data_IF_377228093113
#
_entry.id   IF_377228093113
#
_cell.length_a   1.000
_cell.length_b   1.000
_cell.length_c   1.000
_cell.angle_alpha   90.00
_cell.angle_beta   90.00
_cell.angle_gamma   90.00
#
_symmetry.space_group_name_H-M   'P 1'
#
loop_
_entity.id
_entity.type
_entity.pdbx_description
1 polymer ?
#
# COMPACT_ATOMS: atom_id res chain seq x y z
N UNK A 1 -61.13 -16.32 22.71
CA UNK A 1 -61.03 -17.57 22.26
C UNK A 1 -62.25 -17.93 21.04
N UNK A 2 -62.15 -16.98 20.31
CA UNK A 2 -62.61 -17.42 19.16
C UNK A 2 -62.43 -18.16 17.80
N UNK A 3 -63.65 -18.82 18.02
CA UNK A 3 -63.42 -19.80 16.46
C UNK A 3 -63.13 -19.04 15.04
N UNK A 4 -62.98 -18.17 14.79
CA UNK A 4 -62.24 -16.85 13.77
C UNK A 4 -60.77 -16.91 14.16
N UNK A 5 -60.16 -17.15 15.32
CA UNK A 5 -58.57 -17.46 15.11
C UNK A 5 -58.04 -18.96 14.59
N UNK A 6 -59.33 -19.58 14.52
CA UNK A 6 -59.46 -20.92 13.73
C UNK A 6 -59.38 -21.23 12.28
N UNK A 7 -60.19 -20.00 11.75
CA UNK A 7 -60.38 -20.32 10.22
C UNK A 7 -59.03 -19.36 9.68
N UNK A 8 -58.16 -18.48 10.40
CA UNK A 8 -56.58 -17.94 9.63
C UNK A 8 -55.76 -18.99 9.29
N UNK A 9 -56.27 -20.14 10.30
CA UNK A 9 -54.86 -21.06 10.05
C UNK A 9 -54.78 -21.99 9.16
N UNK A 10 -55.27 -21.65 8.11
CA UNK A 10 -55.36 -22.33 6.44
C UNK A 10 -54.60 -21.61 5.59
N UNK A 11 -54.76 -20.18 5.83
CA UNK A 11 -53.84 -19.95 4.67
C UNK A 11 -52.11 -20.16 4.73
N UNK A 12 -51.61 -20.50 3.70
CA UNK A 12 -50.72 -20.86 3.39
C UNK A 12 -49.67 -19.47 3.91
N UNK A 13 -48.63 -20.08 5.06
CA UNK A 13 -47.81 -18.63 5.08
C UNK A 13 -46.79 -18.46 4.18
N UNK A 14 -46.64 -16.95 4.00
CA UNK A 14 -45.79 -16.87 2.89
C UNK A 14 -44.97 -16.27 3.98
N UNK A 15 -43.58 -17.15 3.80
CA UNK A 15 -42.53 -16.43 4.49
C UNK A 15 -41.59 -15.76 3.37
N UNK A 16 -41.59 -14.54 3.49
CA UNK A 16 -40.56 -13.70 2.53
C UNK A 16 -39.99 -12.30 3.65
N UNK A 17 -39.21 -12.11 2.81
CA UNK A 17 -38.40 -10.82 3.34
C UNK A 17 -38.30 -9.98 2.10
N UNK A 18 -38.83 -8.22 2.31
CA UNK A 18 -38.38 -7.24 1.69
C UNK A 18 -37.38 -6.58 1.94
N UNK A 19 -36.35 -6.43 2.09
CA UNK A 19 -35.71 -5.84 2.52
C UNK A 19 -35.68 -4.23 2.71
N UNK A 20 -36.27 -3.46 3.49
CA UNK A 20 -36.09 -2.05 3.35
C UNK A 20 -34.98 -1.13 3.72
N UNK A 21 -34.22 -1.86 4.62
CA UNK A 21 -32.97 -1.44 5.26
C UNK A 21 -31.75 -1.70 3.98
N UNK A 22 -30.85 -0.32 4.24
CA UNK A 22 -29.72 -0.24 3.67
C UNK A 22 -28.00 -1.03 4.34
N UNK A 23 -28.54 -1.78 5.91
CA UNK A 23 -27.41 -2.23 7.06
C UNK A 23 -28.11 -3.49 7.16
N UNK A 24 -28.96 -4.02 6.93
CA UNK A 24 -29.38 -4.88 7.46
C UNK A 24 -28.58 -6.27 6.85
N UNK A 25 -28.13 -6.86 7.44
CA UNK A 25 -27.07 -8.15 6.81
C UNK A 25 -27.99 -9.43 6.76
N UNK A 26 -28.28 -9.66 8.22
CA UNK A 26 -29.10 -10.64 8.57
C UNK A 26 -30.43 -10.52 8.73
N UNK A 27 -31.40 -10.89 8.30
CA UNK A 27 -32.90 -11.04 9.28
C UNK A 27 -33.76 -12.17 9.43
N UNK A 28 -34.24 -12.01 10.75
CA UNK A 28 -34.89 -13.27 10.97
C UNK A 28 -36.42 -13.72 10.71
N UNK A 29 -36.75 -14.12 10.11
CA UNK A 29 -38.60 -14.24 9.79
C UNK A 29 -39.23 -14.07 11.06
N UNK A 30 -40.11 -12.98 11.37
CA UNK A 30 -40.65 -13.67 12.85
C UNK A 30 -42.00 -14.11 12.91
N UNK A 31 -41.94 -14.94 13.74
CA UNK A 31 -42.98 -16.23 14.20
C UNK A 31 -43.12 -16.14 15.41
N UNK A 32 -44.76 -16.08 16.35
CA UNK A 32 -44.99 -16.90 17.23
C UNK A 32 -44.44 -18.58 17.45
N UNK A 33 -43.96 -18.65 18.48
CA UNK A 33 -43.43 -19.48 18.97
C UNK A 33 -42.73 -20.70 17.89
N UNK A 34 -41.67 -19.55 16.69
CA UNK A 34 -40.86 -20.01 15.30
C UNK A 34 -41.92 -21.12 15.05
N UNK A 35 -42.68 -21.85 14.78
CA UNK A 35 -43.59 -22.71 14.35
C UNK A 35 -43.71 -22.44 12.56
N UNK A 36 -43.12 -23.12 11.87
CA UNK A 36 -43.48 -22.70 10.49
C UNK A 36 -44.21 -23.77 9.99
N UNK A 37 -45.71 -23.96 9.81
CA UNK A 37 -46.33 -24.51 8.98
C UNK A 37 -46.02 -25.25 8.17
N UNK A 38 -46.03 -26.53 7.96
CA UNK A 38 -45.79 -27.16 6.16
C UNK A 38 -46.92 -26.82 5.27
N UNK A 39 -46.07 -26.85 4.25
CA UNK A 39 -46.68 -26.27 2.97
C UNK A 39 -46.88 -24.83 2.74
N UNK A 40 -46.12 -24.14 3.55
CA UNK A 40 -45.57 -22.82 3.40
C UNK A 40 -44.85 -22.68 2.43
N UNK A 41 -44.98 -21.17 2.08
CA UNK A 41 -44.33 -20.86 0.46
C UNK A 41 -43.34 -20.40 0.77
N UNK A 42 -42.15 -20.14 0.78
CA UNK A 42 -40.75 -19.41 0.98
C UNK A 42 -40.13 -18.72 -0.45
N UNK A 43 -40.44 -17.82 -0.50
CA UNK A 43 -39.91 -16.90 -1.51
C UNK A 43 -38.60 -16.07 -1.34
N UNK A 44 -37.37 -16.61 -1.73
CA UNK A 44 -36.61 -15.88 -1.91
C UNK A 44 -35.91 -14.89 -2.90
N UNK A 45 -35.88 -13.73 -2.96
CA UNK A 45 -35.40 -12.81 -3.77
C UNK A 45 -34.21 -12.32 -4.49
N UNK A 46 -33.80 -12.34 -5.67
CA UNK A 46 -32.84 -12.29 -6.02
C UNK A 46 -31.18 -12.07 -5.21
N UNK A 47 -31.60 -10.50 -4.52
CA UNK A 47 -30.00 -10.40 -3.34
C UNK A 47 -30.14 -11.01 -2.11
N UNK A 48 -30.96 -12.13 -2.28
CA UNK A 48 -31.06 -12.85 -0.63
C UNK A 48 -30.80 -14.30 -1.01
N UNK A 49 -30.37 -14.71 0.45
CA UNK A 49 -30.41 -16.70 0.13
C UNK A 49 -31.53 -16.77 1.68
N UNK A 50 -32.14 -17.39 1.65
CA UNK A 50 -32.85 -18.22 2.95
C UNK A 50 -32.06 -19.59 3.31
N UNK A 51 -31.61 -19.38 4.61
CA UNK A 51 -31.08 -20.06 5.88
C UNK A 51 -32.06 -20.86 6.61
N UNK A 52 -32.96 -21.76 6.18
CA UNK A 52 -33.41 -22.83 7.04
C UNK A 52 -33.12 -23.56 8.28
N UNK A 53 -33.41 -23.06 9.27
CA UNK A 53 -32.32 -23.09 10.93
C UNK A 53 -33.88 -24.74 11.53
N UNK A 54 -33.44 -25.52 11.42
CA UNK A 54 -35.06 -26.55 11.97
C UNK A 54 -34.26 -27.01 13.27
N UNK A 55 -34.75 -27.26 14.35
CA UNK A 55 -34.62 -27.47 16.27
C UNK A 55 -32.63 -26.78 16.59
N UNK A 56 -32.77 -26.12 15.88
CA UNK A 56 -31.24 -25.66 16.15
C UNK A 56 -30.30 -25.79 15.46
N UNK A 57 -30.28 -26.91 14.31
CA UNK A 57 -29.26 -26.82 13.00
C UNK A 57 -29.66 -26.67 12.08
N UNK A 58 -28.86 -26.00 11.00
CA UNK A 58 -28.92 -25.51 10.01
C UNK A 58 -29.29 -26.65 8.96
N UNK A 59 -30.19 -26.46 8.17
CA UNK A 59 -31.25 -27.90 7.73
C UNK A 59 -30.91 -27.84 6.11
N UNK A 60 -30.79 -26.16 5.70
CA UNK A 60 -30.96 -25.95 4.15
C UNK A 60 -30.41 -24.72 4.13
N UNK A 61 -29.94 -24.04 2.46
CA UNK A 61 -29.87 -22.70 2.27
C UNK A 61 -30.24 -22.53 0.49
N UNK A 62 -31.51 -22.12 0.83
CA UNK A 62 -32.27 -21.57 -0.45
C UNK A 62 -32.22 -20.96 -1.12
N UNK A 63 -31.34 -20.69 -2.70
CA UNK A 63 -30.73 -20.13 -3.35
C UNK A 63 -32.37 -18.68 -3.64
N UNK A 64 -32.43 -18.15 -4.56
CA UNK A 64 -33.23 -16.72 -5.15
C UNK A 64 -34.36 -17.83 -5.96
N UNK A 65 -35.71 -17.92 -6.02
CA UNK A 65 -36.55 -18.68 -6.25
C UNK A 65 -38.07 -18.56 -5.12
N UNK A 66 -39.29 -19.35 -5.64
CA UNK A 66 -40.24 -19.87 -4.93
C UNK A 66 -39.88 -21.46 -4.43
N UNK A 67 -39.98 -21.22 -3.29
CA UNK A 67 -40.24 -23.13 -2.61
C UNK A 67 -41.22 -23.15 -1.91
N UNK A 68 -41.98 -24.50 -1.70
CA UNK A 68 -42.61 -24.68 -0.89
C UNK A 68 -41.99 -25.56 0.24
N UNK A 69 -42.12 -25.24 1.53
CA UNK A 69 -41.79 -25.82 2.68
C UNK A 69 -42.44 -26.91 2.87
N UNK A 70 -41.11 -28.48 2.30
CA UNK A 70 -41.77 -29.48 2.67
C UNK A 70 -40.44 -30.07 3.28
N UNK A 71 -41.34 -31.43 4.43
CA UNK A 71 -40.14 -32.26 5.07
C UNK A 71 -39.14 -33.38 3.99
N UNK A 72 -39.99 -33.13 2.59
CA UNK A 72 -39.36 -34.35 1.14
C UNK A 72 -38.16 -33.73 0.70
N UNK A 73 -38.03 -32.21 0.63
CA UNK A 73 -37.48 -31.52 0.14
C UNK A 73 -35.85 -31.25 0.69
N UNK A 74 -36.19 -31.24 2.27
CA UNK A 74 -34.55 -30.68 2.99
C UNK A 74 -33.74 -32.21 2.86
N UNK A 75 -32.25 -31.92 2.54
CA UNK A 75 -31.77 -32.89 2.31
C UNK A 75 -31.07 -33.55 3.89
N UNK A 76 -30.77 -32.40 4.37
CA UNK A 76 -30.48 -32.76 6.27
C UNK A 76 -31.43 -33.46 7.06
N UNK A 77 -32.34 -33.49 6.83
CA UNK A 77 -33.58 -33.86 7.49
C UNK A 77 -34.19 -35.20 6.73
N UNK A 78 -34.31 -35.03 5.37
CA UNK A 78 -33.86 -36.35 5.24
C UNK A 78 -33.42 -37.99 5.94
N UNK A 79 -31.80 -37.32 6.62
CA UNK A 79 -31.06 -38.18 7.61
C UNK A 79 -31.49 -38.99 8.72
N UNK A 80 -31.81 -37.34 9.33
CA UNK A 80 -32.30 -37.44 10.52
C UNK A 80 -33.85 -38.07 11.11
N UNK A 81 -34.56 -38.27 10.40
CA UNK A 81 -36.27 -38.92 10.62
C UNK A 81 -36.74 -40.30 10.45
N UNK A 82 -35.59 -41.01 10.80
CA UNK A 82 -35.86 -42.50 10.94
C UNK A 82 -37.05 -42.55 12.05
N UNK A 83 -38.36 -41.49 12.32
CA UNK A 83 -38.62 -41.87 13.51
C UNK A 83 -40.22 -41.90 13.43
N UNK A 84 -41.14 -42.46 12.81
CA UNK A 84 -42.20 -43.30 12.81
C UNK A 84 -43.77 -42.51 13.84
N UNK A 85 -43.89 -41.35 13.56
CA UNK A 85 -44.91 -40.87 13.92
C UNK A 85 -45.29 -39.73 12.65
N UNK A 86 -46.87 -40.03 12.89
CA UNK A 86 -47.48 -38.96 11.74
C UNK A 86 -47.38 -37.31 11.96
N UNK A 87 -46.80 -36.75 10.59
CA UNK A 87 -46.22 -35.28 10.78
C UNK A 87 -46.97 -34.44 10.28
N UNK A 88 -48.30 -33.94 11.13
CA UNK A 88 -48.94 -33.04 11.49
C UNK A 88 -48.84 -32.31 12.21
N UNK A 89 -47.95 -32.03 12.63
CA UNK A 89 -47.65 -31.35 14.27
C UNK A 89 -46.63 -29.93 13.43
N UNK A 90 -46.33 -28.69 13.80
CA UNK A 90 -45.89 -28.16 14.13
C UNK A 90 -44.40 -28.57 14.07
N UNK A 91 -43.37 -27.88 13.30
CA UNK A 91 -42.06 -27.99 13.74
C UNK A 91 -40.98 -26.97 14.32
N UNK A 92 -40.21 -26.64 15.23
CA UNK A 92 -40.04 -25.45 15.46
C UNK A 92 -38.52 -25.16 15.08
N UNK A 93 -38.67 -24.04 13.46
CA UNK A 93 -38.33 -24.00 12.70
C UNK A 93 -37.98 -22.55 12.57
N UNK A 94 -36.73 -22.18 11.93
CA UNK A 94 -36.20 -20.58 11.64
C UNK A 94 -36.20 -20.36 10.70
N UNK A 95 -36.53 -19.22 10.18
CA UNK A 95 -35.96 -18.72 8.53
C UNK A 95 -35.10 -17.78 8.79
N UNK A 96 -33.91 -17.40 8.29
CA UNK A 96 -32.72 -16.64 8.37
C UNK A 96 -32.50 -15.76 6.90
N UNK A 97 -33.34 -14.57 6.19
CA UNK A 97 -33.10 -14.00 5.28
C UNK A 97 -31.46 -13.66 5.29
N UNK A 98 -30.31 -13.81 4.22
CA UNK A 98 -29.24 -13.34 4.37
C UNK A 98 -29.18 -12.41 3.16
N UNK A 99 -28.84 -11.03 3.23
CA UNK A 99 -28.82 -10.14 2.56
C UNK A 99 -27.11 -10.89 1.09
N UNK A 100 -27.46 -11.08 -0.27
CA UNK A 100 -25.94 -11.53 -0.92
C UNK A 100 -25.54 -10.18 -1.27
N UNK A 101 -26.00 -8.95 -1.39
CA UNK A 101 -25.72 -7.62 -1.92
C UNK A 101 -24.33 -7.28 -1.65
N UNK A 102 -23.84 -6.30 -2.00
CA UNK A 102 -22.72 -5.52 -1.88
C UNK A 102 -22.80 -4.45 -1.13
N UNK A 103 -22.62 -3.98 0.53
CA UNK A 103 -22.41 -3.05 1.07
C UNK A 103 -21.05 -2.11 1.28
N UNK A 104 -21.46 -1.24 0.42
CA UNK A 104 -20.49 -0.67 -0.03
C UNK A 104 -19.57 0.85 0.84
N UNK A 105 -20.67 1.24 1.41
CA UNK A 105 -20.38 2.52 2.42
C UNK A 105 -19.56 1.92 4.13
N UNK A 106 -18.97 1.38 4.06
CA UNK A 106 -18.48 0.97 5.05
C UNK A 106 -16.97 1.64 4.97
N UNK A 107 -16.53 2.01 6.27
CA UNK A 107 -15.65 2.72 6.45
C UNK A 107 -14.45 1.91 7.67
N UNK A 108 -13.30 2.54 6.99
CA UNK A 108 -11.85 1.45 8.27
C UNK A 108 -10.87 2.97 8.07
N UNK A 109 -10.48 3.00 9.19
CA UNK A 109 -9.46 3.84 9.63
C UNK A 109 -8.66 3.46 10.90
N UNK A 110 -7.39 4.17 10.86
CA UNK A 110 -6.32 3.50 11.77
C UNK A 110 -6.35 4.43 13.11
N UNK A 111 -6.96 3.77 14.38
CA UNK A 111 -7.03 4.64 15.50
C UNK A 111 -5.70 5.46 15.98
N UNK A 112 -4.77 4.48 16.01
CA UNK A 112 -3.15 4.73 16.35
C UNK A 112 -2.67 4.80 15.27
N UNK A 113 -1.59 5.25 14.86
CA UNK A 113 -0.80 5.13 13.68
C UNK A 113 0.01 3.71 13.90
N UNK A 114 -0.02 3.40 12.63
CA UNK A 114 1.07 2.18 12.31
C UNK A 114 2.39 1.97 12.05
N UNK A 115 3.35 1.59 12.32
CA UNK A 115 4.55 1.67 12.48
C UNK A 115 5.09 0.80 11.04
N UNK A 116 5.35 1.58 10.17
CA UNK A 116 6.39 0.85 9.15
C UNK A 116 7.99 1.21 8.61
N UNK A 117 8.29 0.41 8.44
CA UNK A 117 9.95 0.88 7.96
C UNK A 117 10.24 1.10 6.53
N UNK A 118 10.73 2.15 6.37
CA UNK A 118 10.82 3.23 4.89
C UNK A 118 12.22 3.00 5.29
N UNK A 119 13.15 2.92 3.39
CA UNK A 119 14.63 2.73 3.09
C UNK A 119 14.60 4.27 3.45
N UNK A 120 14.07 5.39 2.94
CA UNK A 120 15.11 6.88 3.52
C UNK A 120 14.86 7.37 4.37
N UNK A 121 13.24 6.82 5.13
CA UNK A 121 13.12 7.79 6.64
C UNK A 121 13.14 6.50 7.95
N UNK A 122 13.29 5.99 7.79
CA UNK A 122 13.46 4.75 8.82
C UNK A 122 12.10 4.66 9.43
N UNK A 123 11.83 4.26 10.42
CA UNK A 123 10.90 3.97 11.24
C UNK A 123 9.78 5.21 11.12
N UNK A 124 8.67 4.98 9.89
CA UNK A 124 7.62 5.76 9.75
C UNK A 124 5.97 5.64 10.59
N UNK A 125 5.29 6.20 11.14
CA UNK A 125 4.26 6.20 11.95
C UNK A 125 3.68 6.67 10.86
N UNK A 126 2.67 5.51 10.22
CA UNK A 126 1.43 5.96 9.23
C UNK A 126 0.31 6.44 9.37
N UNK A 127 -0.86 6.78 9.15
CA UNK A 127 -2.38 6.95 9.42
C UNK A 127 -2.95 6.83 8.53
N UNK A 128 -3.89 5.58 8.02
CA UNK A 128 -4.53 5.76 7.02
C UNK A 128 -5.96 5.17 7.29
N UNK A 129 -6.97 6.03 5.97
CA UNK A 129 -8.31 5.85 6.01
C UNK A 129 -8.85 5.65 4.45
N UNK A 130 -9.92 4.99 5.23
CA UNK A 130 -10.65 4.88 3.41
C UNK A 130 -12.16 4.07 3.82
N UNK A 131 -12.55 3.33 2.48
CA UNK A 131 -13.60 2.46 2.71
C UNK A 131 -13.41 1.18 1.99
N UNK A 132 -14.67 0.00 2.31
CA UNK A 132 -14.17 -1.18 1.85
C UNK A 132 -16.20 -1.70 1.41
N UNK A 133 -15.83 -2.27 0.62
CA UNK A 133 -17.32 -3.08 0.45
C UNK A 133 -17.48 -4.68 0.79
N UNK A 134 -18.28 -4.74 1.65
CA UNK A 134 -18.55 -6.33 1.93
C UNK A 134 -19.52 -6.75 1.25
N UNK A 135 -19.74 -8.31 1.14
CA UNK A 135 -20.66 -8.98 0.83
C UNK A 135 -20.29 -10.21 1.80
N UNK A 136 -21.69 -11.33 1.80
CA UNK A 136 -22.30 -12.65 2.18
C UNK A 136 -21.41 -13.33 1.26
N UNK A 137 -20.79 -14.31 1.24
CA UNK A 137 -19.85 -15.72 0.59
C UNK A 137 -20.50 -16.84 1.30
N UNK A 138 -20.95 -17.03 2.43
CA UNK A 138 -21.65 -18.03 3.01
C UNK A 138 -22.37 -17.74 3.90
N UNK A 139 -24.08 -17.65 3.73
CA UNK A 139 -24.93 -17.77 4.67
C UNK A 139 -24.90 -18.47 5.68
N UNK A 140 -24.47 -20.04 5.59
CA UNK A 140 -24.52 -20.65 6.72
C UNK A 140 -23.53 -20.46 7.99
N UNK A 141 -22.32 -20.19 7.48
CA UNK A 141 -20.87 -19.68 8.06
C UNK A 141 -21.20 -18.68 8.71
N UNK A 142 -21.78 -17.60 7.82
CA UNK A 142 -21.94 -16.46 8.71
C UNK A 142 -23.36 -16.09 9.89
N UNK A 143 -24.29 -17.10 9.57
CA UNK A 143 -25.28 -17.38 10.49
C UNK A 143 -24.34 -18.18 11.89
N UNK A 144 -23.85 -19.00 11.67
CA UNK A 144 -22.88 -20.20 12.89
C UNK A 144 -22.21 -18.69 13.59
N UNK A 145 -20.86 -18.01 12.86
CA UNK A 145 -20.31 -17.67 13.40
C UNK A 145 -20.63 -15.94 14.07
N UNK A 146 -21.09 -15.57 13.44
CA UNK A 146 -21.55 -14.28 13.77
C UNK A 146 -22.59 -13.66 14.10
N UNK A 147 -23.85 -14.11 13.04
CA UNK A 147 -25.07 -13.71 13.47
C UNK A 147 -25.93 -14.45 14.76
N UNK A 148 -25.59 -15.68 14.62
CA UNK A 148 -25.98 -16.92 16.10
C UNK A 148 -27.67 -16.34 15.69
N UNK A 149 -28.03 -16.38 16.90
CA UNK A 149 -29.60 -16.14 17.26
C UNK A 149 -30.43 -14.79 16.75
N UNK A 150 -29.23 -13.92 16.28
CA UNK A 150 -30.33 -12.35 16.66
C UNK A 150 -30.94 -12.21 15.27
N UNK A 151 -32.13 -11.79 15.57
CA UNK A 151 -32.85 -11.17 14.63
C UNK A 151 -33.18 -10.75 13.67
N UNK A 152 -31.88 -9.34 13.82
CA UNK A 152 -31.05 -9.09 12.97
C UNK A 152 -29.81 -8.14 12.73
N UNK A 153 -29.15 -9.15 12.29
CA UNK A 153 -27.71 -8.77 12.17
C UNK A 153 -27.62 -7.58 11.19
N UNK A 154 -26.96 -5.91 11.76
CA UNK A 154 -26.74 -5.45 11.10
C UNK A 154 -25.43 -4.86 10.47
N UNK A 155 -24.77 -4.00 9.56
CA UNK A 155 -23.52 -3.27 9.15
C UNK A 155 -22.77 -2.98 10.68
N UNK A 156 -23.61 -2.35 11.28
CA UNK A 156 -22.51 -2.06 12.64
C UNK A 156 -22.07 -3.13 13.70
N UNK A 157 -22.28 -3.79 13.70
CA UNK A 157 -22.03 -5.24 14.39
C UNK A 157 -20.84 -5.64 13.78
N UNK A 158 -21.28 -5.76 12.57
CA UNK A 158 -19.68 -6.46 12.22
C UNK A 158 -18.60 -5.57 11.60
N UNK A 159 -18.83 -4.31 11.74
CA UNK A 159 -17.72 -3.14 11.04
C UNK A 159 -16.83 -3.26 12.30
N UNK A 160 -16.71 -3.10 13.23
CA UNK A 160 -15.89 -2.68 14.11
C UNK A 160 -14.97 -3.91 14.55
N UNK A 161 -15.21 -5.38 14.04
CA UNK A 161 -14.76 -6.81 14.36
C UNK A 161 -13.55 -6.29 13.44
N UNK A 162 -14.34 -5.69 11.80
CA UNK A 162 -13.48 -6.04 10.62
C UNK A 162 -12.53 -4.77 10.39
N UNK A 163 -12.83 -3.51 11.25
CA UNK A 163 -11.89 -2.30 11.36
C UNK A 163 -10.71 -3.04 12.26
N UNK A 164 -10.49 -3.58 13.55
CA UNK A 164 -9.44 -4.63 14.25
C UNK A 164 -8.61 -5.21 13.16
N UNK A 165 -9.36 -5.61 12.85
CA UNK A 165 -8.86 -6.87 11.53
C UNK A 165 -8.01 -5.83 10.47
N UNK A 166 -8.42 -5.40 10.03
CA UNK A 166 -8.29 -4.34 8.83
C UNK A 166 -6.58 -3.66 9.40
N UNK A 167 -6.81 -2.95 10.67
CA UNK A 167 -5.61 -2.18 11.39
C UNK A 167 -4.58 -3.08 11.77
N UNK A 168 -4.68 -4.50 12.32
CA UNK A 168 -3.65 -5.69 12.42
C UNK A 168 -2.90 -6.02 11.21
N UNK A 169 -4.06 -6.08 9.66
CA UNK A 169 -3.14 -6.26 8.51
C UNK A 169 -2.87 -5.52 7.51
N UNK A 170 -2.67 -4.16 8.16
CA UNK A 170 -2.05 -3.44 7.01
C UNK A 170 -1.06 -2.72 7.03
N UNK A 171 -0.59 -3.10 8.84
CA UNK A 171 1.08 -2.92 8.91
C UNK A 171 2.33 -3.77 8.11
N UNK A 172 1.39 -4.96 8.36
CA UNK A 172 2.15 -6.05 7.51
C UNK A 172 1.98 -6.04 5.67
N UNK A 173 1.14 -6.01 5.63
CA UNK A 173 1.38 -5.60 4.12
C UNK A 173 1.78 -4.29 3.71
N UNK A 174 2.10 -3.51 4.38
CA UNK A 174 2.70 -2.21 4.00
C UNK A 174 4.00 -2.07 3.91
N UNK A 175 4.48 -2.82 4.91
CA UNK A 175 6.06 -3.53 4.97
C UNK A 175 6.35 -4.23 4.20
N UNK A 176 5.59 -5.53 3.63
CA UNK A 176 6.18 -6.26 3.03
C UNK A 176 5.78 -5.65 1.49
N UNK A 177 4.53 -5.09 1.22
CA UNK A 177 5.29 -4.36 -0.42
C UNK A 177 6.25 -3.67 -0.67
N UNK A 178 7.07 -2.85 0.28
CA UNK A 178 8.37 -2.53 0.25
C UNK A 178 8.15 -0.71 -0.57
N UNK A 179 7.13 -0.20 -0.65
CA UNK A 179 6.93 0.95 -1.42
C UNK A 179 7.46 1.66 -0.08
N UNK A 180 8.49 2.57 -0.93
CA UNK A 180 8.82 4.02 -0.38
C UNK A 180 7.12 4.35 0.22
N UNK A 181 7.44 5.10 1.55
CA UNK A 181 6.58 6.38 1.80
C UNK A 181 5.87 7.57 1.03
N UNK A 182 6.74 8.41 0.10
CA UNK A 182 6.54 9.31 -0.81
C UNK A 182 6.11 8.57 -2.22
N UNK A 183 5.87 7.50 -2.30
CA UNK A 183 5.15 6.61 -3.25
C UNK A 183 4.01 5.82 -3.03
N UNK A 184 3.37 5.84 -1.77
CA UNK A 184 2.22 5.04 -1.44
C UNK A 184 1.17 5.61 -1.69
N UNK A 185 0.93 6.87 -2.41
CA UNK A 185 -0.18 7.33 -2.78
C UNK A 185 -0.43 7.30 -4.12
N UNK A 186 1.19 6.94 -4.89
CA UNK A 186 0.75 6.26 -6.46
C UNK A 186 0.07 4.94 -6.62
N UNK A 187 0.67 4.19 -5.50
CA UNK A 187 0.21 2.47 -5.23
C UNK A 187 -1.23 2.19 -4.48
N UNK A 188 -1.87 3.37 -4.35
CA UNK A 188 -3.26 2.85 -3.21
C UNK A 188 -3.87 1.92 -3.58
N UNK A 189 -4.62 1.70 -4.90
CA UNK A 189 -5.21 1.28 -5.38
C UNK A 189 -4.57 -0.24 -5.49
N UNK A 190 -3.35 -0.70 -5.50
CA UNK A 190 -2.60 -2.08 -5.47
C UNK A 190 -2.74 -2.35 -4.44
N UNK A 191 -2.12 -1.75 -2.98
CA UNK A 191 -2.12 -1.81 -1.96
C UNK A 191 -3.52 -2.16 -1.61
N UNK A 192 -4.87 -1.24 -1.87
CA UNK A 192 -6.02 -2.06 -1.46
C UNK A 192 -7.03 -3.55 -2.10
N UNK A 193 -6.04 -3.37 -3.65
CA UNK A 193 -6.41 -4.85 -3.72
C UNK A 193 -5.84 -6.13 -3.27
N UNK A 194 -4.61 -5.95 -2.85
CA UNK A 194 -4.23 -7.19 -1.76
C UNK A 194 -4.11 -7.32 -0.83
N UNK A 195 -4.86 -5.77 0.24
CA UNK A 195 -5.47 -6.35 1.47
C UNK A 195 -6.82 -6.48 0.80
N UNK A 196 -7.61 -6.99 -0.18
CA UNK A 196 -9.12 -7.20 -0.57
C UNK A 196 -9.03 -8.42 -0.43
N UNK A 197 -7.95 -9.09 -1.10
CA UNK A 197 -7.55 -10.61 -1.69
C UNK A 197 -7.43 -10.84 0.36
N UNK A 198 -5.98 -10.78 1.43
CA UNK A 198 -5.83 -11.32 2.41
C UNK A 198 -7.38 -10.92 2.98
N UNK A 199 -7.87 -10.13 3.11
CA UNK A 199 -9.13 -10.37 4.22
C UNK A 199 -10.45 -11.00 3.52
N UNK A 200 -10.49 -11.20 2.36
CA UNK A 200 -11.59 -11.78 1.78
C UNK A 200 -10.84 -13.69 2.38
N UNK A 201 -9.48 -13.98 1.96
CA UNK A 201 -8.99 -15.27 2.74
C UNK A 201 -9.18 -15.40 3.92
N UNK A 202 -8.99 -14.59 4.89
CA UNK A 202 -9.14 -14.80 6.48
C UNK A 202 -10.56 -14.99 7.01
N UNK A 203 -11.52 -14.37 6.34
CA UNK A 203 -12.76 -13.91 6.21
C UNK A 203 -13.66 -15.44 5.53
N UNK A 204 -13.26 -15.83 5.18
CA UNK A 204 -13.80 -17.17 4.53
C UNK A 204 -14.60 -17.78 5.24
N UNK A 205 -13.73 -18.48 6.39
CA UNK A 205 -13.94 -19.25 7.77
C UNK A 205 -15.88 -18.50 8.15
N UNK A 206 -15.80 -17.12 8.18
CA UNK A 206 -16.72 -16.36 8.71
C UNK A 206 -18.08 -16.20 7.44
N UNK A 207 -17.88 -16.52 6.37
CA UNK A 207 -18.98 -16.69 5.70
C UNK A 207 -18.76 -15.37 4.93
N UNK A 208 -17.72 -14.52 5.31
CA UNK A 208 -17.68 -12.85 4.55
C UNK A 208 -16.25 -12.59 3.56
N UNK A 209 -16.90 -11.97 2.42
CA UNK A 209 -15.92 -11.79 1.00
C UNK A 209 -16.38 -9.82 1.40
N UNK A 210 -14.42 -9.67 1.10
CA UNK A 210 -14.31 -7.88 0.52
C UNK A 210 -13.84 -8.34 -0.75
N UNK A 211 -15.13 -7.93 -1.70
CA UNK A 211 -14.43 -7.66 -2.73
C UNK A 211 -14.09 -6.34 -3.76
N UNK A 212 -14.07 -5.19 -2.54
CA UNK A 212 -13.14 -4.05 -2.79
C UNK A 212 -12.76 -3.07 -1.34
N UNK A 213 -11.41 -2.78 -1.44
CA UNK A 213 -10.90 -1.96 -0.11
C UNK A 213 -10.45 -0.75 -0.91
N UNK A 214 -10.22 0.32 0.00
CA UNK A 214 -9.92 1.44 -0.72
C UNK A 214 -9.23 2.07 0.41
N UNK A 215 -7.99 2.17 0.11
CA UNK A 215 -7.37 3.57 0.92
C UNK A 215 -7.64 4.90 0.23
N UNK A 216 -8.47 5.81 0.90
CA UNK A 216 -8.75 7.03 0.12
C UNK A 216 -7.32 7.95 0.59
N UNK A 217 -6.64 8.00 1.46
CA UNK A 217 -5.75 8.92 2.26
C UNK A 217 -4.38 8.13 3.46
N UNK A 218 -3.04 8.47 2.96
CA UNK A 218 -2.77 8.05 3.47
C UNK A 218 -1.31 9.22 4.44
N UNK A 219 -1.56 9.32 5.74
CA UNK A 219 -0.81 10.13 6.72
C UNK A 219 0.18 10.32 6.97
N UNK A 220 1.07 11.25 6.98
CA UNK A 220 2.85 11.48 6.92
C UNK A 220 2.80 12.10 8.44
N UNK A 221 3.54 11.66 9.76
CA UNK A 221 3.88 12.29 10.67
C UNK A 221 4.90 13.71 10.41
N UNK A 222 4.41 15.00 11.30
CA UNK A 222 4.89 16.04 10.84
C UNK A 222 6.03 16.28 10.29
N UNK A 223 6.95 15.54 11.04
CA UNK A 223 8.59 15.34 11.33
C UNK A 223 8.95 15.30 9.91
N UNK A 224 8.34 13.66 8.95
CA UNK A 224 8.37 13.82 8.21
C UNK A 224 8.25 14.29 6.51
N UNK A 225 6.75 15.60 6.77
CA UNK A 225 6.60 16.14 6.46
C UNK A 225 7.30 17.38 6.14
N UNK A 226 7.53 17.44 7.21
CA UNK A 226 9.04 18.76 7.35
C UNK A 226 10.65 18.52 6.56
N UNK A 227 10.43 17.13 6.35
CA UNK A 227 11.57 16.48 5.98
C UNK A 227 11.41 16.96 3.97
N UNK A 228 10.16 16.66 4.23
CA UNK A 228 9.63 16.36 2.56
C UNK A 228 9.97 17.73 1.50
N UNK A 229 9.54 18.49 2.76
CA UNK A 229 9.10 19.92 1.69
C UNK A 229 10.45 20.87 2.27
N UNK A 230 11.38 20.07 3.43
CA UNK A 230 13.15 20.86 3.01
C UNK A 230 13.59 20.50 2.16
N UNK A 231 13.40 18.96 1.66
CA UNK A 231 14.06 18.77 0.63
C UNK A 231 13.50 18.84 -0.73
N UNK A 232 11.85 19.41 -0.74
CA UNK A 232 11.59 19.39 -2.37
C UNK A 232 12.12 21.13 -2.07
N UNK A 233 11.94 22.05 -1.32
CA UNK A 233 12.82 23.55 -1.37
C UNK A 233 14.28 23.26 -2.01
N UNK A 234 15.00 22.17 -1.24
CA UNK A 234 16.44 22.61 -2.05
C UNK A 234 16.40 22.01 -3.32
N UNK A 235 15.60 21.00 -3.49
CA UNK A 235 15.82 20.30 -5.16
C UNK A 235 15.14 21.15 -6.05
N UNK A 236 14.12 22.12 -5.56
CA UNK A 236 14.01 23.35 -6.18
C UNK A 236 14.71 24.69 -6.87
N UNK A 237 15.55 24.71 -5.75
CA UNK A 237 16.63 25.71 -5.54
C UNK A 237 17.81 25.35 -6.26
N UNK A 238 17.99 23.80 -6.47
CA UNK A 238 19.30 23.54 -7.17
C UNK A 238 20.58 23.89 -6.89
N UNK A 239 20.93 25.28 -6.28
CA UNK A 239 21.76 25.90 -5.90
C UNK A 239 22.21 26.14 -4.69
N UNK A 240 22.84 25.95 -3.86
CA UNK A 240 23.37 25.88 -2.59
C UNK A 240 23.67 27.21 -1.64
N UNK A 241 23.99 27.73 -3.15
CA UNK A 241 23.71 29.55 -2.71
C UNK A 241 23.17 29.95 -2.26
N UNK A 242 21.69 30.04 -3.26
CA UNK A 242 20.19 29.91 -3.34
C UNK A 242 19.74 29.71 -1.73
N UNK A 243 20.14 28.79 -1.41
CA UNK A 243 19.65 27.89 0.30
C UNK A 243 20.00 28.43 1.02
N UNK A 244 21.28 29.00 0.61
CA UNK A 244 22.00 29.87 2.27
C UNK A 244 21.37 31.21 2.17
N UNK A 245 21.41 31.59 0.93
CA UNK A 245 20.50 33.10 0.81
C UNK A 245 18.86 33.07 1.17
N UNK A 246 18.39 32.37 1.32
CA UNK A 246 16.46 31.91 1.77
C UNK A 246 16.67 31.46 2.92
N UNK A 247 17.27 30.59 3.42
CA UNK A 247 17.42 30.53 4.89
C UNK A 247 18.15 31.63 5.59
N UNK A 248 19.12 32.29 5.14
CA UNK A 248 19.07 34.21 5.81
C UNK A 248 18.27 35.20 5.72
N UNK A 249 17.27 34.79 4.12
CA UNK A 249 16.43 35.79 4.51
C UNK A 249 15.15 35.31 5.16
N UNK A 250 14.71 34.14 5.36
CA UNK A 250 13.56 33.57 6.30
C UNK A 250 14.11 34.06 7.69
N UNK A 251 15.30 33.47 8.03
CA UNK A 251 15.82 33.84 9.73
C UNK A 251 15.87 35.54 9.59
N UNK A 252 16.20 36.02 8.51
CA UNK A 252 15.67 37.65 8.92
C UNK A 252 14.46 37.92 8.68
N UNK A 253 13.39 37.61 8.42
CA UNK A 253 12.01 38.06 8.37
C UNK A 253 11.66 37.40 9.84
N UNK A 254 11.60 35.95 10.24
CA UNK A 254 11.18 35.49 11.30
C UNK A 254 11.94 36.49 12.72
N UNK A 255 12.92 37.04 12.52
CA UNK A 255 13.69 37.72 13.51
C UNK A 255 13.07 39.07 13.73
N UNK A 256 12.62 39.91 11.96
CA UNK A 256 11.92 40.99 12.15
C UNK A 256 10.98 40.91 12.36
N UNK A 257 9.94 39.89 12.45
CA UNK A 257 8.61 38.93 12.78
C UNK A 257 8.83 39.24 14.05
N UNK A 258 9.84 39.31 15.30
CA UNK A 258 9.99 38.92 16.37
C UNK A 258 11.08 40.37 17.34
N UNK A 259 10.90 41.33 16.86
CA UNK A 259 12.12 42.18 17.71
C UNK A 259 12.25 42.49 18.58
N UNK A 260 11.74 41.66 19.67
CA UNK A 260 12.46 41.69 20.79
C UNK A 260 12.75 40.49 21.64
N UNK A 261 12.83 39.65 20.51
CA UNK A 261 13.68 38.11 20.82
C UNK A 261 15.10 38.28 20.64
N UNK A 262 16.00 37.81 21.94
CA UNK A 262 17.47 38.22 21.69
C UNK A 262 18.36 37.03 20.58
N UNK A 263 17.38 36.49 19.74
CA UNK A 263 18.30 36.27 18.25
C UNK A 263 18.85 37.51 17.47
N UNK A 264 17.80 38.68 17.70
CA UNK A 264 18.37 39.58 16.91
C UNK A 264 19.64 40.28 16.66
N UNK A 265 20.04 40.31 18.72
CA UNK A 265 21.36 40.36 18.68
C UNK A 265 22.49 39.35 18.64
N UNK A 266 22.32 38.23 18.60
CA UNK A 266 22.93 37.28 17.90
C UNK A 266 23.35 36.58 16.62
N UNK A 267 22.19 37.36 15.67
CA UNK A 267 22.32 37.48 14.27
C UNK A 267 23.33 38.61 13.46
N UNK A 268 22.89 40.02 14.38
CA UNK A 268 24.23 41.01 13.97
C UNK A 268 25.36 40.91 14.34
N UNK A 269 25.53 39.93 15.32
CA UNK A 269 27.08 40.19 15.85
C UNK A 269 27.80 39.16 14.91
N UNK A 270 27.08 37.90 14.11
CA UNK A 270 27.57 36.77 13.30
C UNK A 270 27.67 37.21 11.95
N UNK A 271 26.56 38.27 11.21
CA UNK A 271 26.92 38.64 10.27
C UNK A 271 28.10 40.16 10.08
N UNK A 272 28.28 40.32 11.13
CA UNK A 272 29.36 41.69 11.53
C UNK A 272 30.75 40.79 11.46
N UNK A 273 30.77 39.86 12.43
CA UNK A 273 32.16 38.82 12.27
C UNK A 273 32.33 38.11 11.03
N UNK A 274 31.30 37.67 10.30
CA UNK A 274 31.66 37.70 9.04
C UNK A 274 31.84 38.38 7.64
N UNK A 275 31.63 39.51 7.81
CA UNK A 275 31.53 40.55 7.29
C UNK A 275 33.32 40.78 7.35
N UNK A 276 33.69 41.42 8.30
CA UNK A 276 35.11 41.42 9.32
C UNK A 276 36.16 40.54 9.00
N UNK A 277 35.85 39.08 8.81
CA UNK A 277 36.54 38.39 8.38
C UNK A 277 36.64 38.42 6.82
N UNK A 278 35.56 38.41 6.08
CA UNK A 278 36.22 38.54 4.57
C UNK A 278 36.63 40.11 4.16
N UNK A 279 36.76 40.87 4.87
CA UNK A 279 37.37 42.09 4.31
C UNK A 279 38.69 42.43 5.25
N UNK A 280 38.94 41.53 6.12
CA UNK A 280 40.76 41.23 6.76
C UNK A 280 41.27 40.27 6.14
N UNK A 281 40.61 38.90 5.01
CA UNK A 281 41.67 38.13 4.20
C UNK A 281 41.67 39.09 2.64
N UNK A 282 41.35 40.20 2.85
CA UNK A 282 41.62 41.07 1.72
C UNK A 282 42.39 41.97 1.69
N UNK A 283 42.65 42.55 3.41
CA UNK A 283 44.41 43.17 3.10
C UNK A 283 45.51 42.40 3.62
N UNK A 284 45.18 40.88 3.25
CA UNK A 284 46.56 40.07 3.80
C UNK A 284 47.92 40.20 2.55
N UNK A 285 48.96 40.67 2.52
CA UNK A 285 49.59 40.37 1.37
C UNK A 285 50.20 38.71 0.95
N UNK A 286 50.24 38.60 0.03
CA UNK A 286 49.86 36.84 -0.66
C UNK A 286 51.66 36.83 -0.46
N UNK A 287 52.59 36.00 -0.41
CA UNK A 287 53.67 35.55 -0.56
C UNK A 287 53.98 34.38 -1.42
N UNK A 288 54.86 34.45 -2.72
CA UNK A 288 55.22 33.34 -3.41
C UNK A 288 55.79 31.86 -3.81
N UNK A 289 55.42 30.92 -4.29
CA UNK A 289 55.68 29.67 -4.09
C UNK A 289 57.07 29.56 -4.04
N UNK A 290 57.96 28.76 -3.32
CA UNK A 290 59.05 27.58 -3.40
C UNK A 290 58.97 26.09 -3.96
N UNK A 291 59.91 25.86 -5.02
CA UNK A 291 59.52 24.62 -5.19
C UNK A 291 60.16 23.59 -4.31
N UNK A 292 59.07 22.48 -4.40
CA UNK A 292 59.59 21.27 -3.54
C UNK A 292 60.81 20.51 -3.94
N UNK A 293 61.86 20.18 -3.19
CA UNK A 293 63.34 19.62 -2.93
C UNK A 293 62.70 17.91 -1.81
N UNK A 294 63.01 17.02 -2.74
CA UNK A 294 62.22 15.72 -1.80
C UNK A 294 64.11 15.43 -0.85
N UNK A 295 63.60 15.39 0.39
CA UNK A 295 64.01 13.51 0.48
C UNK A 295 63.56 12.17 0.91
N UNK A 296 64.38 11.25 0.91
CA UNK A 296 63.79 10.12 1.39
C UNK A 296 63.81 9.50 3.04
N UNK A 297 62.84 8.10 3.04
CA UNK A 297 62.69 7.83 3.92
C UNK A 297 64.21 7.47 5.54
N UNK A 298 63.96 6.81 6.60
CA UNK A 298 64.31 6.16 6.86
C UNK A 298 63.26 5.09 8.14
N UNK A 299 63.15 3.45 8.03
CA UNK A 299 62.98 2.73 8.77
C UNK A 299 62.40 2.65 10.13
N UNK A 300 61.61 1.31 10.44
CA UNK A 300 60.82 0.98 12.01
C UNK A 300 62.34 0.39 12.72
N UNK A 301 62.08 0.18 14.10
CA UNK A 301 61.69 -1.68 14.53
C UNK A 301 60.23 -2.06 15.06
N UNK A 302 60.52 -3.32 14.36
CA UNK A 302 59.48 -4.23 14.90
C UNK A 302 59.42 -4.71 16.05
N UNK A 303 58.64 -4.67 17.50
CA UNK A 303 58.01 -6.38 17.37
C UNK A 303 56.97 -6.91 18.78
N UNK A 304 56.36 -7.71 18.78
CA UNK A 304 55.76 -8.60 18.27
C UNK A 304 54.18 -9.18 19.19
N UNK A 305 52.89 -9.48 18.44
CA UNK A 305 52.47 -10.70 18.85
C UNK A 305 50.90 -11.24 18.03
N UNK A 306 51.01 -12.74 18.06
CA UNK A 306 49.84 -13.15 16.82
C UNK A 306 48.93 -14.23 17.80
N UNK A 307 48.06 -14.77 17.41
CA UNK A 307 47.23 -14.69 16.19
C UNK A 307 45.73 -14.96 16.30
N UNK A 308 45.07 -14.98 15.39
CA UNK A 308 43.78 -15.88 14.92
C UNK A 308 43.30 -15.72 13.27
N UNK A 309 42.70 -16.86 12.88
CA UNK A 309 42.17 -17.16 11.41
C UNK A 309 41.49 -15.79 10.66
N UNK A 310 41.77 -15.75 9.39
CA UNK A 310 41.08 -14.96 8.67
C UNK A 310 41.02 -15.22 7.42
N UNK A 311 39.64 -16.23 6.85
CA UNK A 311 39.17 -16.02 5.72
C UNK A 311 38.00 -15.41 5.67
N UNK A 312 37.75 -13.43 5.58
CA UNK A 312 37.13 -12.98 5.40
C UNK A 312 36.90 -12.71 3.89
N UNK A 313 36.01 -13.41 3.23
CA UNK A 313 35.62 -12.46 1.75
C UNK A 313 35.19 -11.12 1.66
N UNK A 314 35.73 -10.04 1.53
CA UNK A 314 34.67 -8.76 1.53
C UNK A 314 33.53 -9.25 0.70
N UNK A 315 32.15 -8.75 1.64
CA UNK A 315 30.60 -9.19 0.68
C UNK A 315 30.63 -7.40 -0.59
N UNK A 316 30.26 -8.13 -1.02
CA UNK A 316 30.27 -7.19 -2.52
C UNK A 316 29.12 -5.99 -2.17
N UNK A 317 29.45 -4.79 -2.65
CA UNK A 317 28.82 -3.52 -2.86
C UNK A 317 27.86 -3.55 -3.45
N UNK A 318 26.47 -3.06 -3.09
CA UNK A 318 25.56 -3.32 -4.16
C UNK A 318 25.69 -2.14 -5.40
N UNK A 319 25.87 -2.84 -6.76
CA UNK A 319 25.83 -1.91 -7.65
C UNK A 319 24.45 -0.77 -7.83
N UNK A 320 25.24 0.44 -8.02
CA UNK A 320 24.56 1.53 -8.29
C UNK A 320 24.07 1.43 -9.85
N UNK A 321 22.73 1.07 -10.32
CA UNK A 321 23.13 1.47 -11.81
C UNK A 321 22.88 2.98 -12.51
N UNK A 322 23.63 2.86 -13.16
CA UNK A 322 23.54 4.19 -14.35
C UNK A 322 24.11 5.10 -14.34
N UNK A 323 25.51 5.72 -13.85
CA UNK A 323 26.35 6.40 -13.81
C UNK A 323 28.07 5.78 -15.02
N UNK A 324 27.90 6.69 -16.04
CA UNK A 324 28.52 6.35 -17.03
C UNK A 324 29.92 7.17 -17.07
N UNK A 325 30.84 7.38 -17.44
CA UNK A 325 31.91 7.81 -18.29
C UNK A 325 32.55 7.60 -19.58
N UNK A 326 32.99 8.38 -20.36
CA UNK A 326 33.23 8.05 -21.68
C UNK A 326 34.23 9.04 -21.91
N UNK A 327 34.88 8.46 -22.54
CA UNK A 327 36.42 9.02 -23.33
C UNK A 327 36.08 9.78 -24.71
N UNK A 328 35.74 11.18 -24.57
CA UNK A 328 35.83 11.66 -25.90
C UNK A 328 37.19 12.87 -25.69
N UNK A 329 37.63 12.85 -26.96
CA UNK A 329 39.00 13.90 -27.41
C UNK A 329 40.16 13.37 -26.63
N UNK A 330 40.32 12.61 -25.73
CA UNK A 330 41.36 12.16 -25.41
C UNK A 330 41.17 12.41 -23.92
N UNK A 331 40.06 12.80 -23.30
CA UNK A 331 39.71 12.93 -22.12
C UNK A 331 38.76 11.67 -21.49
N UNK A 332 38.21 11.98 -19.99
CA UNK A 332 37.73 11.42 -19.59
C UNK A 332 36.50 12.47 -19.35
N UNK A 333 35.20 11.96 -19.45
CA UNK A 333 33.65 13.34 -19.26
C UNK A 333 33.29 12.17 -18.51
N UNK A 334 32.02 12.82 -17.85
CA UNK A 334 31.01 12.25 -16.78
C UNK A 334 30.78 12.77 -15.39
N UNK A 335 30.71 12.04 -14.42
CA UNK A 335 29.26 11.19 -15.06
C UNK A 335 28.01 11.27 -15.45
N UNK A 336 27.42 10.68 -16.40
CA UNK A 336 26.22 10.69 -17.13
C UNK A 336 25.06 9.61 -17.31
N UNK A 337 23.86 9.81 -17.04
CA UNK A 337 22.81 8.83 -16.80
C UNK A 337 22.46 8.11 -18.31
N UNK A 338 21.94 7.63 -18.14
CA UNK A 338 21.21 6.82 -19.73
C UNK A 338 20.63 7.58 -20.56
N UNK A 339 19.99 8.33 -20.20
CA UNK A 339 19.33 9.88 -20.76
C UNK A 339 20.35 10.41 -21.38
N UNK A 340 21.35 11.03 -20.75
CA UNK A 340 22.49 11.55 -21.20
C UNK A 340 23.31 11.28 -22.40
N UNK A 341 23.50 9.19 -22.57
CA UNK A 341 23.91 9.14 -23.28
C UNK A 341 23.29 8.78 -24.74
N UNK A 342 22.30 8.50 -24.20
CA UNK A 342 20.98 8.54 -25.23
C UNK A 342 21.11 9.92 -26.53
N UNK A 343 20.90 10.95 -25.85
CA UNK A 343 21.27 11.85 -25.98
C UNK A 343 22.80 12.37 -27.18
N UNK A 344 23.91 11.94 -26.50
CA UNK A 344 25.45 11.81 -26.57
C UNK A 344 25.14 10.50 -28.20
N UNK A 345 24.87 9.88 -28.12
CA UNK A 345 24.79 9.08 -29.43
C UNK A 345 23.49 9.77 -30.74
N UNK A 346 22.67 10.04 -30.17
CA UNK A 346 21.82 11.08 -31.26
C UNK A 346 22.60 12.18 -31.72
N UNK A 347 23.33 12.91 -31.13
CA UNK A 347 24.19 13.82 -31.54
C UNK A 347 25.48 13.39 -32.39
N UNK A 348 26.00 12.06 -32.27
CA UNK A 348 26.81 11.60 -32.92
C UNK A 348 28.24 11.53 -32.67
N UNK A 349 28.07 12.62 -30.80
CA UNK A 349 29.45 12.11 -29.98
C UNK A 349 30.08 10.97 -29.64
N UNK A 350 28.78 10.42 -29.13
CA UNK A 350 29.21 9.07 -28.64
C UNK A 350 28.80 7.95 -29.70
N UNK A 351 30.08 7.40 -29.92
CA UNK A 351 29.96 6.06 -31.29
C UNK A 351 30.12 4.73 -30.43
N UNK A 352 29.86 3.93 -31.40
CA UNK A 352 29.98 2.66 -30.93
C UNK A 352 31.68 2.35 -30.85
N UNK A 353 32.46 2.75 -31.17
CA UNK A 353 33.97 2.78 -31.00
C UNK A 353 34.17 4.19 -29.65
N UNK A 354 33.63 4.46 -29.28
CA UNK A 354 33.80 5.44 -27.92
C UNK A 354 34.18 4.34 -26.67
N UNK A 355 35.02 4.57 -25.89
CA UNK A 355 35.39 4.09 -24.44
C UNK A 355 34.38 4.60 -23.65
N UNK A 356 33.75 3.54 -22.88
CA UNK A 356 33.19 4.25 -21.91
C UNK A 356 33.82 3.37 -20.30
N UNK A 357 33.13 3.26 -19.26
CA UNK A 357 33.52 2.96 -18.02
C UNK A 357 32.36 3.72 -17.30
N UNK A 358 31.73 2.16 -16.40
CA UNK A 358 31.73 2.61 -15.20
C UNK A 358 31.51 1.70 -13.89
N UNK A 359 31.28 2.26 -12.92
CA UNK A 359 31.74 1.44 -11.37
C UNK A 359 31.43 0.08 -11.73
N UNK A 360 32.83 -0.60 -11.62
CA UNK A 360 32.38 -2.23 -11.70
C UNK A 360 32.69 -2.61 -12.59
N UNK A 361 33.11 -1.67 -13.60
CA UNK A 361 34.07 -2.39 -15.06
C UNK A 361 35.31 -2.85 -14.80
N UNK A 362 36.22 -3.48 -15.02
CA UNK A 362 37.35 -3.96 -14.78
C UNK A 362 38.42 -2.89 -16.03
N UNK A 363 37.78 -2.40 -16.76
CA UNK A 363 38.89 -1.53 -18.13
C UNK A 363 37.63 -0.71 -18.79
N UNK A 364 38.19 0.30 -19.11
CA UNK A 364 37.44 0.82 -20.22
C UNK A 364 37.05 0.26 -21.27
N UNK A 365 36.12 0.40 -22.09
CA UNK A 365 35.51 -1.12 -23.27
C UNK A 365 34.56 0.09 -24.02
N UNK A 366 34.74 -0.58 -25.31
CA UNK A 366 34.14 0.14 -26.27
C UNK A 366 32.86 0.35 -26.26
N UNK A 367 32.19 1.13 -26.70
CA UNK A 367 30.33 1.05 -25.85
C UNK A 367 29.38 0.44 -26.85
N UNK A 368 29.72 0.11 -27.89
CA UNK A 368 29.34 -1.62 -28.55
C UNK A 368 29.49 -2.55 -28.31
N UNK A 369 30.28 -2.77 -27.32
CA UNK A 369 30.37 -4.13 -26.52
C UNK A 369 30.23 -4.51 -25.59
N UNK A 370 29.14 -3.32 -24.96
CA UNK A 370 28.60 -3.47 -23.62
C UNK A 370 26.77 -3.45 -24.51
N UNK A 371 26.11 -4.52 -23.66
CA UNK A 371 24.75 -5.25 -23.70
C UNK A 371 23.75 -4.17 -23.19
N UNK A 372 24.53 -3.64 -21.87
CA UNK A 372 23.74 -2.59 -21.32
C UNK A 372 23.28 -1.12 -22.22
N UNK A 373 24.34 -0.85 -23.41
CA UNK A 373 24.48 0.34 -24.47
C UNK A 373 23.79 0.01 -25.50
N UNK A 374 23.82 -1.42 -26.04
CA UNK A 374 23.54 -1.81 -27.24
C UNK A 374 22.44 -1.65 -27.67
N UNK A 375 21.09 -1.01 -26.43
CA UNK A 375 19.88 -1.03 -26.93
C UNK A 375 19.52 0.29 -27.46
N UNK A 376 21.05 1.24 -26.42
CA UNK A 376 20.64 3.00 -27.30
C UNK A 376 21.10 2.94 -28.52
N UNK A 377 21.99 2.63 -28.95
CA UNK A 377 22.59 2.26 -30.69
C UNK A 377 21.26 1.42 -31.58
N UNK A 378 20.46 0.81 -31.29
CA UNK A 378 19.28 0.54 -32.15
C UNK A 378 18.44 1.34 -32.25
N UNK A 379 18.48 2.49 -31.42
CA UNK A 379 16.77 3.66 -31.80
C UNK A 379 17.51 4.56 -32.53
N UNK A 380 19.17 4.85 -33.55
CA UNK A 380 19.37 5.63 -34.51
C UNK A 380 19.56 4.40 -35.89
N UNK A 381 18.50 4.98 -36.80
CA UNK A 381 18.77 4.30 -38.07
C UNK A 381 19.73 4.34 -38.68
N UNK A 382 20.75 3.56 -39.71
CA UNK A 382 21.91 3.83 -40.15
C UNK A 382 21.87 4.79 -41.71
N UNK A 383 22.76 5.22 -41.14
CA UNK A 383 23.13 6.74 -42.67
C UNK A 383 22.82 6.23 -43.89
N UNK A 384 22.07 7.04 -44.60
CA UNK A 384 21.52 6.31 -45.91
C UNK A 384 22.97 6.85 -46.64
N UNK A 385 22.57 5.71 -47.67
CA UNK A 385 23.84 5.51 -49.08
C UNK A 385 23.96 6.58 -49.63
N UNK A 386 25.26 7.05 -50.07
CA UNK A 386 25.10 8.03 -51.26
C UNK A 386 24.84 8.02 -52.66
N UNK A 387 23.44 9.03 -52.87
CA UNK A 387 22.41 9.20 -53.77
C UNK A 387 23.90 9.34 -55.09
N UNK A 388 23.45 8.40 -56.24
CA UNK A 388 24.19 8.88 -57.22
C UNK A 388 24.48 9.52 -58.08
N UNK A 389 25.12 10.14 -58.75
CA UNK A 389 25.58 11.47 -59.82
C UNK A 389 24.39 11.54 -60.40
N UNK A 390 23.88 12.80 -60.20
CA UNK A 390 22.76 13.08 -61.31
C UNK A 390 23.31 13.90 -62.27
N UNK A 391 23.13 12.84 -63.95
CA UNK A 391 24.05 12.88 -65.03
C UNK A 391 23.00 14.32 -65.36
#
# INVERSE_FOLDING_TARGET
MGIFDRIRGEFIDIVEWTDDSRDTIVWRFPRHGNEIKMGARLVVRESQTAVFVNEGRIADVFQPGTYTLRTQNLPVLSTLKGWKHGFASPFKAEVYFVSSRQFTDLKWGTRTPVIVRDAEFGMVRLRAFGGFALRVSDPAALLRELAGTDPQFRTEEVQEYLRQLIVGRLAGALGAAGVPVLDLAAQQDRLGGELAGILTEELASVGIAVPKFVIESISLPEEVEKAVDAAGRMNIVGDLNRYTQIQTADALRDAAANPGGGAGEGLGLGLGLAAGQRMAGALAPQPAPAAPATPAAPAAPATPAAPVDALSVPPPLPVTDGQWHVGLSGGQEGPYDSGRLAAMIAEGTLTRATLVWQAGMAAWTSAGELPALERLFAAVPPPLPPLPPQS
#
